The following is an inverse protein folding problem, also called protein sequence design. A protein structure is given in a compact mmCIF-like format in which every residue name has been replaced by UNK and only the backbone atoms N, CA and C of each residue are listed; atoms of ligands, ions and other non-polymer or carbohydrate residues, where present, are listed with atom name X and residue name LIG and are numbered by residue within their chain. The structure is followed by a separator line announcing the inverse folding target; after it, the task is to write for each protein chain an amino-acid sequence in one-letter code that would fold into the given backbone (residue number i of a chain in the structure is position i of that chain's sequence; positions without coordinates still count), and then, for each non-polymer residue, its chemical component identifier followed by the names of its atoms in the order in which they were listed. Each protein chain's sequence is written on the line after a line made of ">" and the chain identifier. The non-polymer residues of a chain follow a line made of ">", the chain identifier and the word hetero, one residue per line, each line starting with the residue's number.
data_IF_552832008367
#
_entry.id   IF_552832008367
#
_cell.length_a   1.000
_cell.length_b   1.000
_cell.length_c   1.000
_cell.angle_alpha   90.00
_cell.angle_beta   90.00
_cell.angle_gamma   90.00
#
_symmetry.space_group_name_H-M   'P 1'
#
loop_
_entity.id
_entity.type
_entity.pdbx_description
1 polymer ?
#
# COMPACT_ATOMS: atom_id res chain seq x y z
N UNK A 1 -8.93 -14.68 13.55
CA UNK A 1 -9.28 -14.48 12.28
C UNK A 1 -10.31 -13.64 11.53
N UNK A 2 -11.45 -12.87 12.40
CA UNK A 2 -12.30 -11.80 11.81
C UNK A 2 -11.29 -10.39 11.91
N UNK A 3 -10.47 -10.04 12.89
CA UNK A 3 -10.28 -9.10 13.23
C UNK A 3 -8.48 -8.99 11.81
N UNK A 4 -8.01 -10.08 11.43
CA UNK A 4 -7.01 -10.11 10.44
C UNK A 4 -7.75 -10.01 8.89
N UNK A 5 -8.93 -10.59 9.08
CA UNK A 5 -9.91 -9.65 7.46
C UNK A 5 -10.03 -8.78 7.28
N UNK A 6 -10.45 -8.23 8.31
CA UNK A 6 -11.04 -6.95 8.88
C UNK A 6 -9.73 -5.99 7.90
N UNK A 7 -8.59 -6.28 9.01
CA UNK A 7 -7.28 -5.65 8.55
C UNK A 7 -6.68 -5.77 6.88
N UNK A 8 -6.82 -6.99 6.51
CA UNK A 8 -6.64 -7.02 5.11
C UNK A 8 -7.47 -6.56 3.94
N UNK A 9 -8.72 -6.40 4.68
CA UNK A 9 -10.09 -5.58 3.64
C UNK A 9 -9.60 -4.06 3.38
N UNK A 10 -8.93 -3.61 4.81
CA UNK A 10 -8.72 -2.65 4.27
C UNK A 10 -7.61 -1.98 3.75
N UNK A 11 -6.57 -2.70 4.26
CA UNK A 11 -5.66 -2.55 3.62
C UNK A 11 -5.66 -2.34 1.86
N UNK A 12 -5.97 -3.84 1.42
CA UNK A 12 -6.59 -4.27 -0.26
C UNK A 12 -6.89 -2.88 -0.32
N UNK A 13 -8.32 -2.39 -0.03
CA UNK A 13 -9.42 -1.57 -0.40
C UNK A 13 -8.93 -0.18 -0.43
N UNK A 14 -8.06 0.34 0.48
CA UNK A 14 -7.32 1.79 0.28
C UNK A 14 -5.79 1.23 -0.60
N UNK A 15 -4.86 -0.04 -1.21
CA UNK A 15 -4.09 -0.08 -1.89
C UNK A 15 -5.07 0.26 -3.38
N UNK A 16 -6.21 -0.21 -3.85
CA UNK A 16 -6.89 -0.34 -4.84
C UNK A 16 -7.35 1.07 -5.33
N UNK A 17 -8.10 1.97 -4.17
CA UNK A 17 -8.29 3.08 -4.51
C UNK A 17 -7.06 4.30 -4.81
N UNK A 18 -5.45 3.93 -3.74
CA UNK A 18 -4.58 4.58 -3.87
C UNK A 18 -4.20 4.33 -5.57
N UNK A 19 -3.82 3.14 -6.21
CA UNK A 19 -3.51 2.63 -7.05
C UNK A 19 -4.39 3.61 -8.38
N UNK A 20 -5.40 3.42 -8.56
CA UNK A 20 -6.29 3.90 -9.28
C UNK A 20 -6.59 5.48 -8.87
N UNK A 21 -6.38 6.21 -7.75
CA UNK A 21 -5.82 8.30 -7.63
C UNK A 21 -4.20 8.13 -8.07
N UNK A 22 -3.34 7.30 -7.94
CA UNK A 22 -2.66 7.26 -9.21
C UNK A 22 -2.28 7.82 -10.22
N UNK A 23 -3.29 6.90 -11.11
CA UNK A 23 -3.58 7.12 -12.71
C UNK A 23 -4.40 8.40 -13.17
N UNK A 24 -5.42 8.40 -11.88
CA UNK A 24 -6.27 9.25 -12.48
C UNK A 24 -5.98 11.01 -12.27
N UNK A 25 -5.19 11.34 -10.71
CA UNK A 25 -4.82 12.45 -10.66
C UNK A 25 -4.28 12.82 -11.83
N UNK A 26 -4.28 14.31 -11.95
CA UNK A 26 -3.64 15.26 -12.91
C UNK A 26 -2.49 15.55 -12.23
N UNK A 27 -1.93 15.91 -11.41
CA UNK A 27 -1.01 16.45 -10.75
C UNK A 27 0.25 15.12 -10.59
N UNK A 28 1.42 15.35 -10.56
CA UNK A 28 2.36 14.52 -10.43
C UNK A 28 2.72 14.82 -9.11
N UNK A 29 2.74 15.89 -8.67
CA UNK A 29 2.82 15.66 -7.14
C UNK A 29 1.98 14.96 -6.12
N UNK A 30 0.77 15.06 -6.41
CA UNK A 30 -0.51 14.11 -5.72
C UNK A 30 -0.54 12.63 -6.31
N UNK A 31 -0.21 12.24 -7.49
CA UNK A 31 0.48 10.85 -7.93
C UNK A 31 1.31 10.31 -7.12
N UNK A 32 2.27 11.18 -6.84
CA UNK A 32 3.27 10.47 -5.94
C UNK A 32 2.64 10.04 -4.42
N UNK A 33 2.12 11.34 -3.80
CA UNK A 33 1.38 10.74 -2.52
C UNK A 33 0.58 9.83 -2.52
N UNK A 34 -0.53 9.39 -3.68
CA UNK A 34 -1.61 8.11 -3.75
C UNK A 34 -0.44 7.13 -3.97
N UNK A 35 0.95 6.80 -4.78
CA UNK A 35 1.97 6.01 -4.90
C UNK A 35 2.39 5.49 -3.75
N UNK A 36 2.83 6.62 -2.22
CA UNK A 36 3.25 6.39 -1.58
C UNK A 36 2.29 5.88 -0.78
N UNK A 37 1.17 6.08 -0.50
CA UNK A 37 0.16 5.15 0.28
C UNK A 37 -0.43 3.90 -0.35
N UNK A 38 -0.19 3.45 -1.71
CA UNK A 38 -0.06 2.45 -2.21
C UNK A 38 1.12 1.43 -1.91
N UNK A 39 2.34 1.64 -1.61
CA UNK A 39 3.60 1.35 -1.32
C UNK A 39 3.70 0.47 0.26
N UNK A 40 2.79 1.43 1.34
CA UNK A 40 2.58 1.66 2.75
C UNK A 40 1.39 0.48 2.78
N UNK A 41 0.58 0.40 1.88
CA UNK A 41 -0.58 -0.62 1.91
C UNK A 41 -0.06 -1.87 1.69
N UNK A 42 0.97 -1.87 0.50
CA UNK A 42 1.07 -2.90 0.17
C UNK A 42 2.59 -4.00 1.03
N UNK A 43 2.91 -3.05 1.69
CA UNK A 43 4.07 -3.24 2.31
C UNK A 43 3.18 -4.22 4.13
N UNK A 44 2.45 -3.48 4.55
CA UNK A 44 1.21 -4.05 4.98
C UNK A 44 0.63 -5.54 4.95
N UNK A 45 0.23 -5.52 3.81
CA UNK A 45 -0.12 -6.88 3.09
C UNK A 45 0.63 -8.03 3.03
N UNK A 46 2.17 -7.83 2.66
CA UNK A 46 2.93 -8.03 3.10
C UNK A 46 3.45 -8.92 3.89
N UNK A 47 3.51 -8.00 5.35
CA UNK A 47 3.78 -8.38 7.00
C UNK A 47 2.95 -9.18 7.02
N UNK A 48 1.32 -9.20 6.85
CA UNK A 48 0.02 -9.78 6.85
C UNK A 48 0.47 -11.76 6.92
N UNK A 49 0.96 -11.80 5.72
CA UNK A 49 1.04 -12.87 4.70
C UNK A 49 2.40 -13.67 5.85
N UNK A 50 3.54 -12.70 6.59
CA UNK A 50 4.52 -13.85 6.88
C UNK A 50 5.66 -12.74 5.90
N UNK A 51 5.72 -12.01 4.56
CA UNK A 51 7.00 -11.67 4.11
C UNK A 51 7.42 -10.39 4.79
N UNK A 52 7.49 -10.18 5.82
CA UNK A 52 8.25 -9.30 6.61
C UNK A 52 9.32 -8.38 6.13
N UNK A 53 10.01 -9.40 6.01
CA UNK A 53 11.65 -8.87 5.08
C UNK A 53 11.39 -7.98 3.58
N UNK A 54 10.14 -8.63 3.09
CA UNK A 54 10.03 -8.27 1.33
C UNK A 54 9.29 -6.90 1.69
N UNK A 55 7.93 -6.75 2.91
CA UNK A 55 7.22 -5.43 3.31
C UNK A 55 8.31 -4.63 3.75
N UNK A 56 9.37 -4.69 4.46
CA UNK A 56 10.48 -3.77 5.20
C UNK A 56 11.59 -3.38 3.99
N UNK A 57 11.35 -4.08 3.02
CA UNK A 57 12.34 -3.62 2.02
C UNK A 57 11.34 -2.71 0.46
N UNK A 58 10.29 -3.13 0.64
CA UNK A 58 9.20 -2.33 0.14
C UNK A 58 9.32 -0.61 0.69
N UNK A 59 9.12 -0.90 1.72
CA UNK A 59 8.88 0.85 2.56
C UNK A 59 9.99 0.91 2.16
N UNK A 60 11.89 0.22 2.34
CA UNK A 60 12.87 1.67 2.55
C UNK A 60 13.35 1.98 1.08
N UNK A 61 13.05 0.86 0.33
CA UNK A 61 13.61 1.01 -1.50
C UNK A 61 12.90 1.69 -2.86
N UNK A 62 11.28 1.92 -1.77
CA UNK A 62 10.32 2.74 -3.25
C UNK A 62 9.72 3.55 -2.34
N UNK A 63 9.97 3.60 -0.68
CA UNK A 63 8.99 4.83 -0.26
C UNK A 63 10.65 5.94 -0.10
N UNK A 64 11.07 5.68 0.52
CA UNK A 64 12.50 6.11 0.14
C UNK A 64 12.97 6.35 -0.63
#
# INVERSE_FOLDING_TARGET
>A
MIVHAIIFYIFSFVAILSAIMVVVSKNTVHSVFFLILDFISISCLFIMIGAEFLGMIMLIVYVG
#
